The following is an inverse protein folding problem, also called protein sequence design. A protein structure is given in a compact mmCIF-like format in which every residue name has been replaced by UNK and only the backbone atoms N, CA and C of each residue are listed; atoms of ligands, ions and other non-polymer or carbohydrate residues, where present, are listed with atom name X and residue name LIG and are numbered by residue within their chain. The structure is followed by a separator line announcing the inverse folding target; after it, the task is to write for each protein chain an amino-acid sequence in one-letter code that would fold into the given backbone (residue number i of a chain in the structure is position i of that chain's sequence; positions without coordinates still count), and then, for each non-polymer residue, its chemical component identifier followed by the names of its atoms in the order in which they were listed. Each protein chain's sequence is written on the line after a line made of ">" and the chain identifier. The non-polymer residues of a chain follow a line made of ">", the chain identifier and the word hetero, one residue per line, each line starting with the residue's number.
data_IF_224614087201
#
_entry.id   IF_224614087201
#
_cell.length_a   1.000
_cell.length_b   1.000
_cell.length_c   1.000
_cell.angle_alpha   90.00
_cell.angle_beta   90.00
_cell.angle_gamma   90.00
#
_symmetry.space_group_name_H-M   'P 1'
#
loop_
_entity.id
_entity.type
_entity.pdbx_description
1 polymer ?
#
# COMPACT_ATOMS: atom_id res chain seq x y z
N UNK A 1 -14.99 12.48 -9.69
CA UNK A 1 -14.05 12.65 -9.08
C UNK A 1 -13.63 12.22 -7.80
N UNK A 2 -12.49 11.22 -7.53
CA UNK A 2 -12.62 10.73 -5.73
C UNK A 2 -12.09 11.76 -4.90
N UNK A 3 -13.37 11.59 -3.58
CA UNK A 3 -12.63 12.65 -2.41
C UNK A 3 -11.66 12.13 -2.22
N UNK A 4 -11.20 13.62 -1.34
CA UNK A 4 -9.95 12.68 -0.20
C UNK A 4 -10.11 12.19 0.87
N UNK A 5 -8.93 11.33 1.27
CA UNK A 5 -8.56 9.91 2.44
C UNK A 5 -8.18 11.07 3.54
N UNK A 6 -8.36 10.90 4.92
CA UNK A 6 -7.38 10.81 5.85
C UNK A 6 -7.05 9.71 5.89
N UNK A 7 -5.04 9.99 6.13
CA UNK A 7 -4.21 8.86 6.14
C UNK A 7 -3.67 9.18 7.85
N UNK A 8 -3.45 8.31 8.38
CA UNK A 8 -2.51 8.52 9.75
C UNK A 8 -1.45 9.53 9.55
N UNK A 9 -0.92 10.72 9.98
CA UNK A 9 0.07 10.95 10.24
C UNK A 9 1.49 10.38 10.87
N UNK A 10 1.92 9.58 10.02
CA UNK A 10 2.97 8.46 10.87
C UNK A 10 4.02 9.00 11.03
N UNK A 11 4.24 9.15 12.57
CA UNK A 11 5.43 9.80 13.21
C UNK A 11 7.00 8.94 12.70
N UNK A 12 6.83 7.71 12.61
CA UNK A 12 8.10 6.89 11.96
C UNK A 12 8.45 7.76 10.66
N UNK A 13 7.59 8.45 9.39
CA UNK A 13 8.17 9.02 8.38
C UNK A 13 8.94 10.02 8.95
N UNK A 14 10.20 9.95 8.34
CA UNK A 14 11.31 11.81 8.64
C UNK A 14 10.56 12.81 8.56
N UNK A 15 10.67 13.69 9.60
CA UNK A 15 9.58 15.21 10.09
C UNK A 15 10.02 16.01 9.25
N UNK A 16 11.42 15.45 8.93
CA UNK A 16 12.71 17.38 8.20
C UNK A 16 11.31 17.53 7.20
N UNK A 17 11.47 18.87 7.24
CA UNK A 17 9.88 19.20 6.65
C UNK A 17 10.03 18.82 4.82
N UNK A 18 8.69 18.24 4.53
CA UNK A 18 8.72 17.11 3.77
C UNK A 18 8.96 17.77 2.49
N UNK A 19 10.10 16.83 1.92
CA UNK A 19 10.78 17.84 1.05
C UNK A 19 9.54 17.75 -0.26
N UNK A 20 9.45 18.74 -1.06
CA UNK A 20 8.49 19.08 -1.72
C UNK A 20 7.55 17.89 -2.55
N UNK A 21 8.57 17.11 -2.94
CA UNK A 21 8.05 15.64 -3.63
C UNK A 21 6.74 14.93 -2.71
N UNK A 22 7.23 15.04 -1.56
CA UNK A 22 6.55 14.33 -0.66
C UNK A 22 5.21 14.53 -0.18
N UNK A 23 4.74 16.18 -0.41
CA UNK A 23 3.81 17.00 -0.14
C UNK A 23 3.39 16.77 -1.74
N UNK A 24 3.90 17.16 -2.90
CA UNK A 24 3.32 16.45 -3.96
C UNK A 24 2.67 15.24 -4.29
N UNK A 25 3.52 14.18 -3.61
CA UNK A 25 2.76 12.66 -3.64
C UNK A 25 1.24 12.90 -3.25
N UNK A 26 1.45 13.42 -1.82
CA UNK A 26 -0.30 13.53 -1.08
C UNK A 26 -1.05 14.17 -1.70
N UNK A 27 -0.60 15.20 -2.71
CA UNK A 27 -1.35 16.11 -3.43
C UNK A 27 -2.14 15.15 -4.59
N UNK A 28 -0.84 14.76 -5.10
CA UNK A 28 -2.16 13.74 -6.36
C UNK A 28 -3.04 12.98 -5.77
N UNK A 29 -2.76 12.01 -4.63
CA UNK A 29 -3.15 10.88 -4.31
C UNK A 29 -4.35 11.31 -3.04
N UNK A 30 -4.21 13.20 -3.41
CA UNK A 30 -5.74 13.51 -2.18
C UNK A 30 -5.35 12.98 -1.01
N UNK A 31 -4.36 12.69 -0.16
CA UNK A 31 -4.06 12.75 1.34
C UNK A 31 -4.11 13.60 2.01
N UNK A 32 -5.39 13.34 3.41
CA UNK A 32 -4.92 14.39 4.26
C UNK A 32 -4.84 13.75 5.56
N UNK A 33 -3.28 14.41 5.53
CA UNK A 33 -2.71 13.29 7.04
C UNK A 33 -3.23 13.93 8.28
N UNK A 34 -3.79 12.90 9.17
CA UNK A 34 -4.87 12.67 10.29
C UNK A 34 -4.20 12.53 11.44
N UNK A 35 -4.39 13.03 12.36
CA UNK A 35 -3.45 12.49 14.32
C UNK A 35 -5.13 12.04 14.47
N UNK A 36 -5.85 12.46 13.92
CA UNK A 36 -7.32 12.06 14.47
C UNK A 36 -7.73 10.08 14.69
N UNK A 37 -7.79 9.62 15.14
CA UNK A 37 -8.16 7.85 14.83
C UNK A 37 -9.43 7.32 14.16
N UNK A 38 -10.00 8.35 14.80
CA UNK A 38 -11.34 8.28 13.75
C UNK A 38 -11.66 8.86 12.79
N UNK A 39 -10.91 10.04 12.25
CA UNK A 39 -10.82 10.13 10.44
C UNK A 39 -10.44 9.13 9.81
N UNK A 40 -9.20 8.61 9.91
CA UNK A 40 -8.48 7.47 9.94
C UNK A 40 -9.52 6.17 9.33
N UNK A 41 -9.61 5.65 10.72
CA UNK A 41 -10.70 4.75 10.19
C UNK A 41 -11.86 5.14 9.43
N UNK A 42 -12.54 5.86 9.00
CA UNK A 42 -13.75 6.35 8.58
C UNK A 42 -13.02 6.59 7.15
N UNK A 43 -11.79 7.12 6.74
CA UNK A 43 -11.29 6.65 5.81
C UNK A 43 -10.93 5.62 5.23
N UNK A 44 -10.41 4.66 5.82
CA UNK A 44 -10.07 3.09 5.59
C UNK A 44 -11.21 2.40 5.18
N UNK A 45 -12.51 2.60 5.53
CA UNK A 45 -13.70 1.99 5.72
C UNK A 45 -14.43 1.95 4.06
N UNK A 46 -14.28 3.99 4.26
CA UNK A 46 -15.27 4.37 2.80
C UNK A 46 -13.99 4.16 1.90
N UNK A 47 -12.56 4.15 1.45
CA UNK A 47 -11.98 3.30 0.63
C UNK A 47 -11.78 1.48 0.29
N UNK A 48 -12.23 0.58 1.87
CA UNK A 48 -12.57 -0.19 1.50
C UNK A 48 -14.05 -0.91 1.08
N UNK A 49 -15.05 -0.07 1.13
CA UNK A 49 -16.35 -0.19 0.30
C UNK A 49 -16.36 -0.23 -0.76
N UNK A 50 -15.41 1.35 -1.38
CA UNK A 50 -15.47 1.72 -2.87
C UNK A 50 -14.63 0.76 -3.78
N UNK A 51 -13.63 -0.01 -3.14
CA UNK A 51 -13.13 -1.13 -3.53
C UNK A 51 -13.86 -2.49 -4.06
N UNK A 52 -13.78 -2.59 -2.74
CA UNK A 52 -15.41 -4.17 -2.63
C UNK A 52 -16.23 -3.87 -3.71
N UNK A 53 -17.10 -2.58 -3.80
CA UNK A 53 -17.81 -2.16 -4.98
C UNK A 53 -17.48 -2.26 -6.42
N UNK A 54 -16.23 -1.99 -6.55
CA UNK A 54 -15.76 -2.44 -7.84
C UNK A 54 -15.05 -3.27 -8.16
N UNK A 55 -14.66 -4.41 -7.31
CA UNK A 55 -14.17 -5.55 -7.41
C UNK A 55 -14.66 -6.51 -8.20
N UNK A 56 -15.91 -6.47 -8.57
CA UNK A 56 -16.56 -7.27 -9.54
C UNK A 56 -16.30 -6.89 -11.32
N UNK A 57 -16.42 -5.66 -11.48
CA UNK A 57 -15.50 -5.00 -12.56
C UNK A 57 -14.17 -5.05 -13.01
N UNK A 58 -13.45 -5.50 -12.10
CA UNK A 58 -12.10 -5.41 -12.41
C UNK A 58 -11.52 -6.35 -12.32
N UNK A 59 -12.10 -7.75 -12.79
CA UNK A 59 -11.71 -8.67 -13.52
C UNK A 59 -10.30 -9.51 -12.94
N UNK A 60 -10.06 -9.23 -11.96
CA UNK A 60 -9.36 -9.76 -10.80
C UNK A 60 -9.35 -11.53 -10.90
N UNK A 61 -8.22 -12.75 -11.22
CA UNK A 61 -8.51 -13.66 -11.20
C UNK A 61 -8.80 -13.99 -9.22
N UNK A 62 -9.46 -15.13 -8.95
CA UNK A 62 -10.28 -15.74 -7.90
C UNK A 62 -9.03 -15.63 -6.58
N UNK A 63 -8.24 -15.89 -6.79
CA UNK A 63 -6.88 -15.42 -5.87
C UNK A 63 -6.55 -14.66 -4.98
N UNK A 64 -6.49 -13.63 -6.67
CA UNK A 64 -6.09 -12.30 -6.02
C UNK A 64 -7.11 -11.46 -5.78
N UNK A 65 -8.84 -11.63 -6.07
CA UNK A 65 -9.69 -11.38 -4.98
C UNK A 65 -9.84 -11.75 -3.27
N UNK A 66 -9.28 -12.82 -2.96
CA UNK A 66 -9.21 -13.69 -1.98
C UNK A 66 -8.41 -13.00 -1.25
N UNK A 67 -7.15 -12.68 -1.72
CA UNK A 67 -6.10 -12.17 -1.25
C UNK A 67 -6.10 -10.45 -0.72
N UNK A 68 -7.24 -9.84 -1.20
CA UNK A 68 -7.77 -8.40 -1.54
C UNK A 68 -8.47 -8.70 -0.45
N UNK A 69 -9.92 -9.24 -0.58
CA UNK A 69 -10.89 -9.45 0.75
C UNK A 69 -9.96 -10.00 2.13
N UNK A 70 -9.58 -11.09 1.84
CA UNK A 70 -8.30 -10.96 3.31
C UNK A 70 -8.25 -9.70 3.79
N UNK A 71 -7.10 -9.01 3.07
CA UNK A 71 -6.20 -7.50 3.36
C UNK A 71 -7.66 -7.02 3.78
N UNK A 72 -8.78 -6.37 2.96
CA UNK A 72 -9.89 -5.63 3.57
C UNK A 72 -10.68 -6.03 5.04
N UNK A 73 -10.72 -7.24 4.86
CA UNK A 73 -11.01 -8.19 6.45
C UNK A 73 -10.23 -7.48 7.76
N UNK A 74 -9.27 -7.66 7.36
CA UNK A 74 -8.18 -6.97 8.30
C UNK A 74 -8.12 -5.90 9.03
N UNK A 75 -8.11 -4.97 7.83
CA UNK A 75 -7.97 -3.21 8.15
C UNK A 75 -9.51 -2.92 8.81
N UNK A 76 -10.63 -3.84 8.23
CA UNK A 76 -12.34 -3.66 8.99
C UNK A 76 -12.32 -3.93 10.49
N UNK A 77 -11.47 -5.30 11.13
CA UNK A 77 -11.10 -5.60 12.08
C UNK A 77 -10.36 -5.47 12.75
N UNK A 78 -9.14 -4.19 12.56
CA UNK A 78 -8.49 -3.99 13.02
C UNK A 78 -9.59 -2.07 13.41
N UNK A 79 -10.14 -1.46 12.42
CA UNK A 79 -10.82 -0.41 13.08
C UNK A 79 -11.97 -0.81 14.19
N UNK A 80 -12.54 -1.90 14.28
CA UNK A 80 -13.06 -2.23 15.61
C UNK A 80 -13.06 -2.23 16.67
N UNK A 81 -11.79 -1.11 16.80
CA UNK A 81 -11.23 -1.01 18.55
C UNK A 81 -11.70 0.31 18.78
N UNK A 82 -12.15 1.36 17.34
CA UNK A 82 -12.67 3.01 17.61
C UNK A 82 -13.98 3.06 17.67
N UNK A 83 -14.67 3.86 18.37
CA UNK A 83 -15.57 4.13 18.60
C UNK A 83 -16.47 4.29 17.15
N UNK A 84 -17.40 4.03 16.83
CA UNK A 84 -18.04 4.10 15.27
C UNK A 84 -18.27 5.48 15.39
N UNK A 85 -18.16 6.82 14.41
CA UNK A 85 -18.76 7.42 14.04
C UNK A 85 -19.86 7.55 13.08
N UNK A 86 -21.07 7.61 13.65
CA UNK A 86 -22.55 7.70 12.86
C UNK A 86 -22.42 8.89 11.80
N UNK A 87 -22.34 8.82 10.85
CA UNK A 87 -21.88 10.20 9.81
C UNK A 87 -20.70 9.87 8.59
N UNK A 88 -21.11 8.40 8.40
CA UNK A 88 -20.92 8.47 6.86
C UNK A 88 -22.16 8.36 5.90
N UNK A 89 -22.08 9.62 5.23
CA UNK A 89 -23.30 9.80 3.95
C UNK A 89 -22.50 8.39 3.09
N UNK A 90 -23.93 7.97 3.09
CA UNK A 90 -23.30 6.76 1.25
C UNK A 90 -23.01 7.75 0.33
N UNK A 91 -22.07 7.18 -0.15
CA UNK A 91 -21.52 7.79 -1.48
C UNK A 91 -22.69 7.47 -2.72
N UNK A 92 -23.03 8.52 -3.06
CA UNK A 92 -24.35 7.76 -4.43
C UNK A 92 -23.03 6.60 -5.45
N UNK A 93 -23.51 5.91 -5.95
CA UNK A 93 -23.49 4.84 -6.95
C UNK A 93 -23.55 5.88 -7.77
N UNK A 94 -21.91 6.50 -7.98
CA UNK A 94 -21.65 7.13 -10.20
C UNK A 94 -21.14 5.86 -10.41
N UNK A 95 -21.24 5.33 -11.16
CA UNK A 95 -20.52 4.55 -11.96
C UNK A 95 -19.65 4.77 -12.76
N UNK A 96 -18.10 5.01 -12.99
CA UNK A 96 -17.24 5.47 -14.38
C UNK A 96 -17.74 5.24 -15.41
N UNK A 97 -18.26 6.35 -16.02
CA UNK A 97 -18.69 6.37 -17.21
C UNK A 97 -18.00 6.24 -18.42
N UNK A 98 -16.32 5.64 -18.20
CA UNK A 98 -15.55 5.51 -19.75
C UNK A 98 -14.06 4.98 -18.71
N UNK A 99 -13.44 4.20 -19.65
CA UNK A 99 -12.28 3.27 -19.61
C UNK A 99 -11.22 4.38 -18.83
N UNK A 100 -11.26 5.34 -18.99
CA UNK A 100 -10.54 6.63 -18.54
C UNK A 100 -10.48 6.92 -17.32
N UNK A 101 -12.14 7.01 -16.90
CA UNK A 101 -12.41 7.60 -15.45
C UNK A 101 -12.08 6.18 -14.57
N UNK A 102 -12.50 4.89 -14.77
CA UNK A 102 -12.08 3.88 -14.65
C UNK A 102 -10.70 3.75 -14.21
N UNK A 103 -9.81 3.58 -14.94
CA UNK A 103 -8.53 3.95 -14.61
C UNK A 103 -8.00 4.83 -13.77
N UNK A 104 -8.42 5.71 -13.89
CA UNK A 104 -7.96 7.01 -13.06
C UNK A 104 -8.31 6.48 -11.49
N UNK A 105 -9.94 6.13 -11.30
CA UNK A 105 -10.35 5.73 -10.24
C UNK A 105 -9.31 4.75 -9.41
N UNK A 106 -9.40 3.00 -10.09
CA UNK A 106 -8.30 2.34 -9.80
C UNK A 106 -7.49 2.26 -9.19
N UNK A 107 -6.91 3.82 -9.87
CA UNK A 107 -5.36 3.79 -10.24
C UNK A 107 -5.45 4.22 -8.34
N UNK A 108 -5.95 5.49 -8.46
CA UNK A 108 -6.54 6.38 -7.10
C UNK A 108 -6.59 5.28 -6.03
N UNK A 109 -7.90 4.79 -6.10
CA UNK A 109 -8.71 3.85 -5.25
C UNK A 109 -7.03 2.40 -4.35
N UNK A 110 -6.51 2.38 -5.20
CA UNK A 110 -5.88 0.70 -5.08
C UNK A 110 -4.78 2.06 -4.28
N UNK A 111 -4.25 2.47 -4.55
CA UNK A 111 -2.65 3.36 -3.76
C UNK A 111 -3.49 3.61 -1.96
N UNK A 112 -4.87 4.45 -2.15
CA UNK A 112 -5.49 4.85 -1.05
C UNK A 112 -5.54 3.42 -0.12
N UNK A 113 -5.77 2.51 -0.34
CA UNK A 113 -6.06 1.02 -0.23
C UNK A 113 -4.69 0.76 0.77
N UNK A 114 -3.75 0.63 -0.43
CA UNK A 114 -2.31 0.40 -0.44
C UNK A 114 -1.94 1.37 1.09
N UNK A 115 -2.00 2.39 1.05
CA UNK A 115 -1.60 3.17 1.94
C UNK A 115 -1.98 2.60 3.54
N UNK A 116 -3.49 2.61 3.57
CA UNK A 116 -4.03 2.03 4.90
C UNK A 116 -3.63 0.80 5.08
N UNK A 117 -3.22 -0.21 4.22
CA UNK A 117 -2.51 -1.25 4.48
C UNK A 117 -1.15 -1.66 5.12
N UNK A 118 -0.15 -0.70 4.65
CA UNK A 118 0.78 0.03 4.82
C UNK A 118 0.88 0.21 6.28
N UNK A 119 0.03 1.33 6.63
CA UNK A 119 0.11 1.98 7.92
C UNK A 119 -0.42 0.42 8.96
N UNK A 120 -1.34 -0.23 9.33
CA UNK A 120 -1.17 -2.06 9.58
C UNK A 120 -0.01 -2.14 9.87
N UNK A 121 0.63 -2.64 8.43
CA UNK A 121 1.83 -3.25 8.11
C UNK A 121 3.47 -2.51 9.33
N UNK A 122 3.02 -0.86 9.11
CA UNK A 122 4.09 -0.77 9.83
C UNK A 122 4.01 -0.82 11.71
N UNK A 123 2.43 -0.76 11.69
CA UNK A 123 2.07 -1.02 13.45
C UNK A 123 2.49 -3.00 13.72
N UNK A 124 2.02 -3.48 12.72
CA UNK A 124 2.89 -5.10 12.79
C UNK A 124 4.64 -5.17 13.16
N UNK A 125 5.16 -4.44 12.13
CA UNK A 125 6.12 -4.19 12.66
C UNK A 125 7.00 -3.89 13.91
N UNK A 126 6.51 -2.69 14.15
CA UNK A 126 6.78 -2.32 15.58
C UNK A 126 6.58 -3.29 17.05
N UNK A 127 5.21 -4.15 16.34
CA UNK A 127 4.61 -4.88 17.54
C UNK A 127 6.01 -6.26 17.61
N UNK A 128 6.26 -6.54 16.40
CA UNK A 128 7.35 -7.87 15.74
C UNK A 128 8.36 -7.31 16.65
N UNK A 129 8.97 -6.27 16.44
CA UNK A 129 10.52 -5.66 16.60
C UNK A 129 10.23 -5.76 18.59
N UNK A 130 8.78 -5.47 19.17
CA UNK A 130 8.83 -5.60 20.34
C UNK A 130 8.80 -7.19 20.99
N UNK A 131 7.76 -8.09 20.44
CA UNK A 131 7.84 -9.50 20.59
C UNK A 131 9.36 -9.92 20.26
N UNK A 132 9.98 -9.84 19.81
CA UNK A 132 10.94 -10.55 19.53
C UNK A 132 12.08 -10.08 20.83
N UNK A 133 12.31 -8.60 21.22
CA UNK A 133 12.30 -8.02 22.11
C UNK A 133 12.56 -9.11 23.72
N UNK A 134 11.56 -9.92 23.76
CA UNK A 134 10.98 -10.19 24.82
C UNK A 134 10.64 -11.89 24.18
N UNK A 135 11.73 -12.18 23.86
CA UNK A 135 11.54 -13.89 23.26
C UNK A 135 10.44 -14.19 23.34
N UNK A 136 9.27 -13.58 22.54
CA UNK A 136 7.34 -13.68 22.83
C UNK A 136 7.37 -14.17 21.18
N UNK A 137 7.57 -15.62 20.98
CA UNK A 137 7.29 -16.24 19.90
C UNK A 137 6.27 -16.59 19.15
N UNK A 138 4.70 -16.53 20.20
CA UNK A 138 3.81 -16.75 20.12
C UNK A 138 3.33 -15.28 19.51
N UNK A 139 3.34 -14.11 19.92
CA UNK A 139 3.23 -12.71 19.23
C UNK A 139 4.28 -12.42 18.35
N UNK A 140 5.01 -12.74 18.10
CA UNK A 140 5.96 -12.50 16.81
C UNK A 140 5.60 -13.80 15.95
N UNK A 141 4.98 -14.87 15.74
CA UNK A 141 4.55 -15.75 14.80
C UNK A 141 3.62 -14.96 13.78
N UNK A 142 1.98 -14.93 15.01
CA UNK A 142 0.81 -13.85 14.88
C UNK A 142 1.11 -12.59 13.86
N UNK A 143 2.06 -11.95 14.51
CA UNK A 143 2.76 -10.89 13.64
C UNK A 143 2.94 -10.82 12.09
N UNK A 144 3.84 -12.17 11.92
CA UNK A 144 4.46 -12.44 10.83
C UNK A 144 3.28 -12.63 9.99
N UNK A 145 2.14 -13.50 10.35
CA UNK A 145 1.42 -14.46 9.65
C UNK A 145 0.94 -12.81 9.73
N UNK A 146 0.39 -12.09 10.01
CA UNK A 146 -0.43 -10.97 9.85
C UNK A 146 0.37 -10.01 8.76
N UNK A 147 1.57 -10.20 8.66
CA UNK A 147 2.37 -9.32 7.31
C UNK A 147 2.34 -9.95 6.27
N UNK A 148 2.46 -11.56 6.84
CA UNK A 148 2.00 -12.29 5.22
C UNK A 148 1.00 -11.78 4.81
N UNK A 149 -0.32 -12.09 5.37
CA UNK A 149 -1.33 -11.78 4.36
C UNK A 149 -1.75 -10.07 4.29
N UNK A 150 -1.48 -9.58 4.91
CA UNK A 150 -1.25 -7.67 4.20
C UNK A 150 -0.23 -7.87 2.83
N UNK A 151 1.09 -8.68 2.91
CA UNK A 151 1.66 -8.42 1.30
C UNK A 151 0.96 -8.97 0.59
N UNK A 152 0.66 -9.88 0.84
CA UNK A 152 -0.82 -10.88 -0.38
C UNK A 152 -1.61 -10.45 -0.96
N UNK A 153 -2.48 -9.17 0.17
CA UNK A 153 -3.02 -8.20 -0.23
C UNK A 153 -2.74 -7.23 -0.80
N UNK A 154 -1.70 -6.82 -0.38
CA UNK A 154 -1.03 -5.39 -1.35
C UNK A 154 -0.54 -5.56 -2.47
N UNK A 155 0.04 -7.27 -2.50
CA UNK A 155 -0.17 -7.92 -4.30
C UNK A 155 -1.21 -7.72 -5.00
N UNK A 156 -2.41 -8.11 -4.77
CA UNK A 156 -3.64 -7.88 -5.29
C UNK A 156 -4.25 -6.53 -5.30
N UNK A 157 -3.68 -5.49 -4.25
CA UNK A 157 -4.34 -4.34 -4.83
C UNK A 157 -3.75 -3.50 -5.55
N UNK A 158 -2.14 -4.40 -6.06
CA UNK A 158 -1.52 -3.43 -7.07
C UNK A 158 -1.60 -3.81 -8.40
N UNK A 159 -2.57 -5.34 -8.63
CA UNK A 159 -3.17 -5.92 -9.66
C UNK A 159 -4.80 -4.80 -10.23
N UNK A 160 -5.58 -5.11 -8.54
CA UNK A 160 -6.44 -3.73 -8.43
C UNK A 160 -6.07 -2.68 -9.35
N UNK A 161 -5.11 -2.04 -8.57
CA UNK A 161 -4.76 -0.72 -8.97
C UNK A 161 -4.04 0.09 -10.61
N UNK A 162 -3.98 -1.45 -11.38
CA UNK A 162 -3.50 -1.81 -12.39
C UNK A 162 -4.49 -2.48 -13.67
N UNK A 163 -5.64 -2.89 -13.05
CA UNK A 163 -6.73 -3.35 -13.86
C UNK A 163 -7.67 -2.29 -14.71
N UNK A 164 -6.72 -2.50 -16.08
CA UNK A 164 -7.38 -1.24 -16.89
C UNK A 164 -5.93 -1.51 -18.03
N UNK A 165 -6.83 -1.09 -19.20
CA UNK A 165 -5.77 -1.45 -20.82
C UNK A 165 -4.53 -0.13 -20.40
N UNK A 166 -4.17 -0.35 -21.15
CA UNK A 166 -2.19 0.34 -21.40
C UNK A 166 -2.64 1.64 -21.68
N UNK A 167 -3.60 1.64 -22.99
CA UNK A 167 -4.11 3.00 -24.05
C UNK A 167 -4.68 3.94 -22.45
N UNK A 168 -5.28 3.52 -21.78
CA UNK A 168 -5.83 4.11 -20.33
C UNK A 168 -4.34 4.69 -19.45
N UNK A 169 -3.77 4.08 -19.31
CA UNK A 169 -2.60 4.56 -18.47
C UNK A 169 -1.97 5.67 -19.16
N UNK A 170 -1.79 5.31 -20.98
CA UNK A 170 -0.50 6.26 -21.19
C UNK A 170 -1.34 7.33 -21.39
N UNK A 171 -2.62 7.44 -21.64
CA UNK A 171 -3.63 9.05 -21.89
C UNK A 171 -4.21 9.52 -21.16
N UNK A 172 -3.93 9.00 -19.74
CA UNK A 172 -4.69 10.08 -18.62
C UNK A 172 -4.05 9.38 -17.27
N UNK A 173 -3.58 8.20 -17.06
CA UNK A 173 -2.92 7.97 -15.68
C UNK A 173 -1.31 8.72 -15.56
N UNK A 174 -0.84 8.42 -16.81
CA UNK A 174 0.79 9.14 -16.84
C UNK A 174 1.07 10.41 -16.87
N UNK A 175 0.32 10.78 -18.17
CA UNK A 175 0.08 12.37 -18.05
C UNK A 175 -0.53 13.24 -16.77
N UNK A 176 -1.33 12.50 -16.07
CA UNK A 176 -1.52 13.12 -14.40
C UNK A 176 -0.67 13.15 -13.73
N UNK A 177 0.89 12.50 -13.75
CA UNK A 177 1.82 12.21 -12.66
C UNK A 177 2.87 13.11 -13.35
N UNK A 178 2.55 13.78 -14.68
CA UNK A 178 3.81 14.54 -15.78
C UNK A 178 3.27 16.44 -15.43
N UNK A 179 4.25 17.27 -15.67
CA UNK A 179 3.78 18.29 -16.00
C UNK A 179 2.85 18.39 -17.02
N UNK A 180 1.52 19.59 -16.98
CA UNK A 180 1.71 20.85 -15.95
C UNK A 180 0.87 20.43 -14.57
N UNK A 181 0.80 19.13 -14.25
CA UNK A 181 -0.27 18.28 -13.44
C UNK A 181 0.96 18.33 -11.69
N UNK A 182 1.65 17.73 -12.59
CA UNK A 182 2.64 17.32 -11.25
C UNK A 182 4.10 18.21 -11.69
N UNK A 183 4.79 18.13 -10.91
CA UNK A 183 6.15 18.73 -11.10
C UNK A 183 7.05 17.52 -11.66
N UNK A 184 7.95 17.82 -12.25
CA UNK A 184 8.95 16.97 -13.41
C UNK A 184 9.39 15.52 -12.01
N UNK A 185 9.54 14.93 -11.74
CA UNK A 185 10.78 13.61 -11.70
C UNK A 185 9.81 13.00 -10.74
N UNK A 186 7.57 13.10 -10.22
CA UNK A 186 7.08 12.32 -9.96
C UNK A 186 7.39 11.25 -9.35
N UNK A 187 7.31 10.59 -8.29
CA UNK A 187 7.30 9.32 -7.97
C UNK A 187 6.85 8.41 -6.91
N UNK A 188 6.38 7.07 -6.93
CA UNK A 188 6.05 6.14 -6.27
C UNK A 188 7.34 5.96 -5.00
N UNK A 189 8.66 6.42 -4.74
CA UNK A 189 9.34 6.77 -3.80
C UNK A 189 9.31 7.52 -3.04
N UNK A 190 8.36 8.41 -2.82
CA UNK A 190 7.92 9.32 -2.01
C UNK A 190 6.31 8.41 -1.12
N UNK A 191 6.61 8.01 -0.94
CA UNK A 191 5.47 7.12 -0.31
C UNK A 191 5.97 6.77 1.08
N UNK A 192 6.09 7.65 1.99
CA UNK A 192 6.54 7.55 3.41
C UNK A 192 6.43 6.28 4.20
N UNK A 193 4.72 5.98 3.87
CA UNK A 193 4.39 4.68 4.77
C UNK A 193 5.17 3.49 4.32
N UNK A 194 5.72 3.65 2.98
CA UNK A 194 6.68 2.61 2.72
C UNK A 194 7.71 2.53 3.08
N UNK A 195 8.27 3.10 2.58
CA UNK A 195 10.09 3.51 3.25
C UNK A 195 10.20 3.52 4.99
N UNK A 196 9.42 3.72 5.77
CA UNK A 196 9.09 2.69 6.99
C UNK A 196 9.25 1.59 7.02
N UNK A 197 8.47 0.60 6.51
CA UNK A 197 8.02 -0.63 5.96
C UNK A 197 9.39 -0.94 5.72
N UNK A 198 10.36 -0.49 5.12
CA UNK A 198 11.24 -1.33 4.22
C UNK A 198 12.43 -0.93 5.63
N UNK A 199 11.99 -0.15 5.91
CA UNK A 199 13.43 0.49 7.45
C UNK A 199 13.18 -0.55 8.35
N UNK A 200 12.02 -0.74 8.83
CA UNK A 200 11.91 -1.77 9.89
C UNK A 200 11.77 -3.10 9.29
N UNK A 201 11.34 -3.39 7.94
CA UNK A 201 11.92 -5.04 7.95
C UNK A 201 13.56 -5.27 7.68
N UNK A 202 14.05 -3.90 7.11
CA UNK A 202 15.57 -4.59 7.01
C UNK A 202 16.15 -4.73 8.83
N UNK A 203 15.47 -3.55 9.20
CA UNK A 203 15.74 -4.09 10.92
C UNK A 203 15.47 -5.00 11.42
N UNK A 204 14.35 -5.68 11.16
CA UNK A 204 13.93 -7.19 11.82
C UNK A 204 14.76 -8.36 10.85
N UNK A 205 14.99 -8.43 9.58
CA UNK A 205 15.73 -9.28 8.76
C UNK A 205 16.98 -10.04 9.82
N UNK A 206 17.47 -9.15 10.31
CA UNK A 206 18.97 -10.41 11.22
C UNK A 206 18.03 -11.19 12.03
N UNK A 207 16.94 -10.87 12.28
CA UNK A 207 16.47 -11.87 13.55
C UNK A 207 15.33 -12.99 13.35
N UNK A 208 14.79 -12.97 12.23
CA UNK A 208 13.93 -13.66 11.12
C UNK A 208 14.58 -14.25 10.43
N UNK A 209 15.27 -14.04 9.69
CA UNK A 209 16.42 -14.80 8.41
C UNK A 209 17.25 -15.08 8.55
N UNK A 210 17.61 -16.20 7.68
CA UNK A 210 19.28 -16.95 8.08
C UNK A 210 19.44 -17.63 8.83
N UNK A 211 20.32 -18.85 9.12
CA UNK A 211 20.83 -20.31 9.57
C UNK A 211 20.63 -19.41 10.67
N UNK A 212 20.94 -18.47 11.40
CA UNK A 212 21.39 -18.63 12.93
C UNK A 212 20.02 -17.90 13.71
N UNK A 213 19.19 -17.04 12.59
CA UNK A 213 18.03 -16.81 13.52
C UNK A 213 17.37 -17.80 13.42
N UNK A 214 17.02 -19.22 12.17
CA UNK A 214 16.07 -20.44 12.06
C UNK A 214 16.53 -21.38 13.27
N UNK A 215 17.38 -20.96 13.79
CA UNK A 215 18.48 -21.90 14.93
C UNK A 215 17.40 -21.72 16.35
N UNK A 216 17.61 -20.35 16.61
CA UNK A 216 17.09 -19.50 17.67
C UNK A 216 15.29 -19.36 17.74
N UNK A 217 14.78 -19.94 16.33
CA UNK A 217 13.08 -20.05 16.35
C UNK A 217 12.80 -21.11 16.50
N UNK A 218 11.49 -20.73 17.34
CA UNK A 218 10.48 -22.20 17.21
C UNK A 218 10.18 -22.58 15.61
N UNK A 219 10.14 -23.88 15.15
CA UNK A 219 9.92 -24.30 14.13
C UNK A 219 8.37 -23.96 13.10
N UNK A 220 7.91 -23.54 14.40
CA UNK A 220 6.56 -22.71 13.40
C UNK A 220 6.78 -21.38 13.55
N UNK A 221 7.42 -20.82 14.09
CA UNK A 221 7.65 -19.34 13.75
C UNK A 221 8.90 -19.29 12.79
N UNK A 222 9.79 -19.87 12.63
CA UNK A 222 10.45 -20.32 11.38
C UNK A 222 9.83 -20.08 9.99
N UNK A 223 8.96 -20.93 10.05
CA UNK A 223 7.95 -21.83 8.71
C UNK A 223 7.41 -20.16 8.45
N UNK A 224 6.42 -19.36 9.41
CA UNK A 224 6.27 -18.46 9.36
C UNK A 224 6.56 -17.19 8.63
N UNK A 225 8.03 -17.05 9.46
CA UNK A 225 9.25 -15.89 8.74
C UNK A 225 9.69 -16.37 7.51
N UNK A 226 9.61 -17.65 6.68
CA UNK A 226 9.62 -18.02 5.77
C UNK A 226 8.81 -17.67 4.64
N UNK A 227 7.25 -17.69 5.11
CA UNK A 227 6.53 -17.33 4.37
C UNK A 227 6.00 -16.19 4.12
N UNK A 228 6.44 -14.92 5.10
CA UNK A 228 6.83 -13.56 4.67
C UNK A 228 7.56 -13.00 3.86
N UNK A 229 8.66 -13.52 4.20
CA UNK A 229 10.17 -13.35 3.17
C UNK A 229 9.65 -13.77 1.51
N UNK A 230 8.79 -14.84 1.25
CA UNK A 230 8.25 -15.41 0.11
C UNK A 230 7.38 -14.84 -0.30
N UNK A 231 6.44 -13.56 0.57
CA UNK A 231 5.62 -13.05 0.37
C UNK A 231 5.59 -11.47 -0.19
N UNK A 232 6.53 -11.37 0.40
CA UNK A 232 7.45 -10.00 0.19
C UNK A 232 8.32 -10.15 -1.62
N UNK A 233 8.77 -11.60 -1.41
CA UNK A 233 9.98 -11.41 -2.69
C UNK A 233 8.20 -11.58 -3.95
N UNK A 234 6.94 -12.06 -3.48
CA UNK A 234 6.28 -12.18 -4.52
C UNK A 234 5.62 -10.39 -4.92
N UNK A 235 5.32 -9.80 -3.85
CA UNK A 235 4.99 -8.56 -4.06
C UNK A 235 5.99 -7.83 -4.96
N UNK A 236 7.58 -7.89 -4.37
CA UNK A 236 8.69 -6.73 -5.49
C UNK A 236 8.77 -7.64 -6.89
N UNK A 237 7.97 -8.52 -7.50
CA UNK A 237 8.30 -9.48 -8.71
C UNK A 237 7.27 -8.80 -9.23
N UNK A 238 5.85 -9.18 -8.87
CA UNK A 238 4.53 -8.44 -9.48
C UNK A 238 4.59 -6.90 -9.52
N UNK A 239 4.96 -6.34 -8.47
CA UNK A 239 4.84 -5.05 -8.57
C UNK A 239 5.78 -4.59 -10.23
N UNK A 240 7.40 -5.34 -10.52
CA UNK A 240 8.10 -4.88 -11.65
C UNK A 240 7.18 -5.45 -12.57
N UNK A 241 6.49 -6.75 -12.77
CA UNK A 241 5.68 -7.29 -13.62
C UNK A 241 4.94 -6.43 -14.60
N UNK A 242 3.72 -5.25 -13.59
CA UNK A 242 2.89 -4.38 -13.58
C UNK A 242 3.76 -3.02 -13.87
N UNK A 243 4.46 -2.64 -13.54
CA UNK A 243 5.61 -1.63 -13.87
C UNK A 243 5.92 -2.00 -15.48
N UNK A 244 6.38 -2.80 -16.21
CA UNK A 244 6.83 -3.42 -17.32
C UNK A 244 5.41 -3.39 -18.50
N UNK A 245 4.71 -3.90 -17.41
CA UNK A 245 3.67 -4.06 -18.40
C UNK A 245 2.95 -2.78 -19.03
N UNK A 246 2.76 -0.81 -18.46
CA UNK A 246 3.08 -0.04 -18.61
C UNK A 246 3.73 0.71 -19.46
N UNK A 247 4.87 0.54 -18.90
CA UNK A 247 5.89 1.08 -19.08
C UNK A 247 7.22 0.26 -19.82
N UNK A 248 7.52 -0.60 -21.07
CA UNK A 248 8.30 -1.47 -20.87
C UNK A 248 9.74 -1.00 -21.48
N UNK A 249 10.86 -1.40 -20.65
CA UNK A 249 11.92 -1.25 -19.86
C UNK A 249 12.19 -0.07 -18.44
N UNK A 250 11.09 0.09 -17.78
CA UNK A 250 11.05 0.33 -16.43
C UNK A 250 11.44 1.84 -15.93
N UNK A 251 11.36 2.58 -17.56
CA UNK A 251 11.52 3.79 -18.19
C UNK A 251 11.54 4.77 -16.69
N UNK A 252 11.84 5.24 -15.37
CA UNK A 252 11.55 5.96 -14.42
C UNK A 252 10.89 7.59 -14.83
N UNK A 253 9.92 8.29 -14.73
CA UNK A 253 9.80 9.28 -14.68
C UNK A 253 11.20 10.04 -13.84
N UNK A 254 11.17 9.74 -12.74
CA UNK A 254 12.46 10.75 -11.44
C UNK A 254 13.69 9.95 -12.02
N UNK A 255 13.80 8.94 -12.96
CA UNK A 255 15.39 8.55 -13.51
C UNK A 255 15.01 9.34 -14.93
N UNK A 256 14.06 10.00 -15.82
CA UNK A 256 14.81 10.38 -16.54
C UNK A 256 14.62 11.77 -16.60
N UNK A 257 14.24 12.29 -15.11
CA UNK A 257 14.10 13.64 -14.60
C UNK A 257 15.60 13.66 -14.20
N UNK A 258 16.54 13.07 -13.86
CA UNK A 258 17.67 13.26 -13.66
C UNK A 258 18.54 12.65 -14.61
N UNK A 259 18.25 12.24 -15.74
CA UNK A 259 18.66 12.01 -17.35
C UNK A 259 19.22 13.42 -17.80
N UNK A 260 18.08 14.08 -18.29
CA UNK A 260 17.27 15.10 -18.30
C UNK A 260 18.52 16.50 -17.60
N UNK A 261 18.72 16.48 -16.32
CA UNK A 261 19.14 17.62 -15.62
C UNK A 261 20.36 17.66 -15.42
N UNK A 262 21.19 16.63 -15.86
CA UNK A 262 22.73 16.21 -15.79
C UNK A 262 23.21 16.39 -17.22
N UNK A 263 22.95 16.82 -18.20
CA UNK A 263 22.90 17.44 -19.51
C UNK A 263 23.02 18.50 -19.67
#
# INVERSE_FOLDING_TARGET
>A
MIDSIALRDDARAPTADPAADVRHYDDYFRIDRSEDPAAWWAGAQRVARLVVDDLPGAGLGEDLQADLLAGVSRLLLASTSVPAHSGTTTPAKVPPHGEHETAARRWKLGHHLFHHLLSLMNSHADGLAAALGQPDWTTARLLVEELTVHYDAATAVMHYASSFPVAAYEETVRPSMEPPWMPPGFSGVFNREHQALLDSLTGLKPRLRGRAAEQAMPAEAARSARALWKAQSRNRREHKAICDKFVPGGGSLLQRHFDETKG
#
